data_IF_464900419331
#
_entry.id   IF_464900419331
#
_cell.length_a   1.000
_cell.length_b   1.000
_cell.length_c   1.000
_cell.angle_alpha   90.00
_cell.angle_beta   90.00
_cell.angle_gamma   90.00
#
_symmetry.space_group_name_H-M   'P 1'
#
loop_
_entity.id
_entity.type
_entity.pdbx_description
1 polymer ?
#
# COMPACT_ATOMS: atom_id res chain seq x y z
N UNK A 1 -4.30 49.07 -10.25
CA UNK A 1 -3.57 47.89 -10.16
C UNK A 1 -4.36 46.71 -9.31
N UNK A 2 -5.82 46.02 -10.10
CA UNK A 2 -6.49 45.46 -9.23
C UNK A 2 -7.64 44.42 -10.62
N UNK A 3 -6.61 43.23 -10.80
CA UNK A 3 -7.50 42.24 -11.82
C UNK A 3 -6.79 41.61 -12.92
N UNK A 4 -5.54 41.31 -12.43
CA UNK A 4 -4.66 39.95 -13.26
C UNK A 4 -4.62 38.55 -12.02
N UNK A 5 -5.26 38.77 -11.19
CA UNK A 5 -4.99 37.35 -10.30
C UNK A 5 -5.94 36.48 -10.23
N UNK A 6 -7.15 36.66 -10.68
CA UNK A 6 -8.92 35.53 -10.77
C UNK A 6 -7.79 34.96 -11.77
N UNK A 7 -7.86 35.15 -13.30
CA UNK A 7 -7.19 34.57 -14.52
C UNK A 7 -6.89 33.58 -14.53
N UNK A 8 -5.41 33.87 -13.94
CA UNK A 8 -4.67 32.81 -13.87
C UNK A 8 -5.05 31.67 -12.73
N UNK A 9 -5.54 31.62 -11.43
CA UNK A 9 -6.18 30.70 -10.70
C UNK A 9 -7.57 29.83 -11.56
N UNK A 10 -8.41 30.26 -12.59
CA UNK A 10 -9.28 29.82 -13.34
C UNK A 10 -8.64 29.02 -14.38
N UNK A 11 -7.51 29.36 -15.46
CA UNK A 11 -6.53 28.40 -15.86
C UNK A 11 -5.79 27.12 -15.34
N UNK A 12 -5.20 27.54 -14.19
CA UNK A 12 -4.63 26.40 -13.31
C UNK A 12 -5.67 25.41 -12.57
N UNK A 13 -7.18 25.85 -12.31
CA UNK A 13 -8.12 24.94 -12.17
C UNK A 13 -8.63 24.27 -12.99
N UNK A 14 -8.42 24.91 -14.50
CA UNK A 14 -9.26 23.98 -15.47
C UNK A 14 -7.84 23.11 -15.94
N UNK A 15 -6.86 23.54 -15.89
CA UNK A 15 -5.38 22.50 -16.23
C UNK A 15 -5.50 20.84 -15.66
N UNK A 16 -5.89 21.56 -14.17
CA UNK A 16 -5.90 20.34 -13.10
C UNK A 16 -7.14 19.48 -13.54
N UNK A 17 -8.28 20.37 -13.39
CA UNK A 17 -9.55 19.17 -14.00
C UNK A 17 -9.14 18.90 -15.27
N UNK A 18 -8.62 19.35 -16.25
CA UNK A 18 -8.60 18.33 -17.51
C UNK A 18 -7.39 17.00 -17.01
N UNK A 19 -6.15 17.61 -16.00
CA UNK A 19 -5.31 16.59 -15.88
C UNK A 19 -6.36 15.78 -15.28
N UNK A 20 -7.23 15.35 -14.20
CA UNK A 20 -7.65 14.88 -13.57
C UNK A 20 -8.59 13.85 -14.55
N UNK A 21 -9.31 14.50 -15.17
CA UNK A 21 -10.36 13.61 -16.43
C UNK A 21 -9.32 12.85 -17.41
N UNK A 22 -8.06 13.14 -17.82
CA UNK A 22 -7.17 12.61 -18.74
C UNK A 22 -6.79 11.23 -17.69
N UNK A 23 -6.07 11.10 -17.01
CA UNK A 23 -5.74 10.37 -15.75
C UNK A 23 -6.99 9.56 -15.58
N UNK A 24 -8.30 9.44 -15.58
CA UNK A 24 -8.84 9.11 -14.84
C UNK A 24 -9.14 8.13 -16.54
N UNK A 25 -9.26 8.98 -17.51
CA UNK A 25 -9.88 7.92 -18.73
C UNK A 25 -8.71 7.08 -18.88
N UNK A 26 -7.33 7.88 -18.96
CA UNK A 26 -6.15 6.72 -18.98
C UNK A 26 -6.12 5.54 -18.53
N UNK A 27 -6.63 5.48 -17.26
CA UNK A 27 -6.49 4.48 -16.46
C UNK A 27 -7.80 3.04 -16.18
N UNK A 28 -9.22 4.02 -16.41
CA UNK A 28 -10.31 3.46 -15.97
C UNK A 28 -11.04 2.61 -17.45
N UNK A 29 -10.50 3.42 -18.69
CA UNK A 29 -11.58 3.83 -19.69
C UNK A 29 -10.49 2.90 -20.66
N UNK A 30 -8.93 3.09 -20.82
CA UNK A 30 -8.34 2.28 -21.47
C UNK A 30 -8.20 0.45 -21.36
N UNK A 31 -7.85 0.73 -20.10
CA UNK A 31 -7.68 -0.76 -19.74
C UNK A 31 -9.14 -1.67 -20.19
N UNK A 32 -10.83 -1.34 -20.08
CA UNK A 32 -11.53 -2.04 -20.60
C UNK A 32 -11.17 -2.23 -21.80
N UNK A 33 -10.55 -2.14 -22.82
CA UNK A 33 -10.29 -1.94 -24.30
C UNK A 33 -9.41 -2.99 -24.52
N UNK A 34 -8.45 -3.16 -23.81
CA UNK A 34 -7.53 -4.20 -23.92
C UNK A 34 -7.82 -5.83 -22.72
N UNK A 35 -9.19 -6.48 -21.96
CA UNK A 35 -9.13 -7.24 -22.00
C UNK A 35 -10.03 -7.94 -22.76
N UNK A 36 -10.24 -7.94 -24.09
CA UNK A 36 -11.33 -8.67 -24.93
C UNK A 36 -10.51 -9.54 -25.69
N UNK A 37 -9.79 -10.75 -25.03
CA UNK A 37 -9.43 -11.99 -25.49
C UNK A 37 -9.71 -12.94 -23.93
N UNK A 38 -10.80 -13.79 -23.95
CA UNK A 38 -11.35 -15.06 -23.58
C UNK A 38 -12.61 -15.49 -23.89
N UNK A 39 -12.24 -16.79 -24.64
CA UNK A 39 -13.66 -17.56 -25.56
C UNK A 39 -15.30 -16.95 -25.32
N UNK A 40 -16.21 -16.57 -25.66
CA UNK A 40 -17.35 -17.13 -25.77
C UNK A 40 -18.21 -17.83 -25.40
N UNK A 41 -18.89 -18.70 -24.38
CA UNK A 41 -20.42 -19.00 -24.63
C UNK A 41 -21.38 -18.38 -24.11
N UNK A 42 -22.51 -17.87 -24.98
CA UNK A 42 -23.91 -17.18 -24.40
C UNK A 42 -24.28 -17.70 -24.92
N UNK A 43 -25.34 -17.91 -24.14
CA UNK A 43 -27.18 -18.27 -24.21
C UNK A 43 -27.28 -16.87 -24.80
N UNK A 44 -28.34 -16.95 -25.60
CA UNK A 44 -29.14 -16.02 -26.33
C UNK A 44 -30.39 -15.06 -25.92
N UNK A 45 -29.54 -14.05 -26.01
CA UNK A 45 -30.70 -12.95 -25.53
C UNK A 45 -31.45 -12.29 -26.91
N UNK A 46 -32.66 -12.53 -26.08
CA UNK A 46 -34.13 -11.43 -26.92
C UNK A 46 -33.30 -10.13 -27.17
N UNK A 47 -33.62 -9.68 -28.58
CA UNK A 47 -33.09 -8.46 -29.33
C UNK A 47 -34.77 -7.40 -28.76
N UNK A 48 -34.38 -6.68 -28.06
CA UNK A 48 -35.11 -5.33 -28.39
C UNK A 48 -34.39 -3.91 -27.49
N UNK A 49 -34.07 -2.79 -28.01
CA UNK A 49 -33.44 -1.59 -27.64
C UNK A 49 -32.26 -1.83 -27.21
N UNK A 50 -31.33 -2.29 -28.16
CA UNK A 50 -29.42 -1.39 -27.97
C UNK A 50 -29.58 0.35 -28.33
N UNK A 51 -29.37 0.61 -26.86
CA UNK A 51 -29.03 1.71 -26.95
C UNK A 51 -27.51 1.84 -26.50
N UNK A 52 -26.98 2.45 -27.89
CA UNK A 52 -25.35 2.57 -28.19
C UNK A 52 -25.00 2.70 -26.69
N UNK A 53 -24.06 1.90 -26.63
CA UNK A 53 -23.00 2.04 -25.05
C UNK A 53 -21.96 3.43 -25.16
N UNK A 54 -22.11 4.15 -25.91
CA UNK A 54 -20.84 5.05 -26.19
C UNK A 54 -21.27 6.69 -25.72
N UNK A 55 -21.88 6.94 -25.70
CA UNK A 55 -22.48 9.10 -25.25
C UNK A 55 -22.11 9.22 -23.83
N UNK A 56 -22.40 8.28 -22.48
CA UNK A 56 -21.65 8.89 -21.50
C UNK A 56 -19.99 8.97 -21.17
N UNK A 57 -19.12 8.15 -21.69
CA UNK A 57 -17.73 8.11 -22.13
C UNK A 57 -17.27 9.88 -22.50
N UNK A 58 -17.68 10.08 -23.47
CA UNK A 58 -17.46 11.06 -24.42
C UNK A 58 -18.02 12.33 -22.98
N UNK A 59 -19.07 12.54 -22.66
CA UNK A 59 -19.50 13.09 -20.72
C UNK A 59 -17.93 13.47 -19.96
N UNK A 60 -18.00 12.72 -19.79
CA UNK A 60 -16.67 11.92 -19.05
C UNK A 60 -15.54 12.62 -19.07
N UNK A 61 -14.64 12.42 -20.22
CA UNK A 61 -13.45 12.84 -20.87
C UNK A 61 -13.67 14.34 -21.23
N UNK A 62 -14.99 15.10 -21.41
CA UNK A 62 -15.16 16.15 -21.28
C UNK A 62 -15.63 17.09 -20.06
N UNK A 63 -15.26 16.17 -18.90
CA UNK A 63 -16.17 17.02 -17.83
C UNK A 63 -17.38 17.57 -17.71
N UNK A 64 -18.13 16.80 -18.57
CA UNK A 64 -19.84 17.48 -18.88
C UNK A 64 -20.53 16.24 -17.98
N UNK A 65 -20.16 16.70 -16.29
CA UNK A 65 -21.17 15.72 -15.68
C UNK A 65 -22.63 15.73 -15.53
N UNK A 66 -22.90 17.10 -16.26
CA UNK A 66 -24.76 17.42 -16.23
C UNK A 66 -24.78 15.67 -17.67
N UNK A 67 -24.25 16.40 -18.41
CA UNK A 67 -24.53 14.97 -19.52
C UNK A 67 -24.14 13.59 -19.15
N UNK A 68 -23.61 13.27 -18.35
CA UNK A 68 -23.13 11.55 -17.51
C UNK A 68 -24.34 11.81 -16.31
N UNK A 69 -24.89 12.85 -15.93
CA UNK A 69 -26.33 12.82 -15.20
C UNK A 69 -27.67 11.64 -16.22
N UNK A 70 -27.48 12.91 -16.87
CA UNK A 70 -29.20 13.04 -17.92
C UNK A 70 -28.74 11.40 -18.52
N UNK A 71 -27.72 10.93 -19.23
CA UNK A 71 -27.21 9.58 -20.05
C UNK A 71 -27.89 8.66 -18.84
N UNK A 72 -26.93 8.26 -17.91
CA UNK A 72 -26.86 7.22 -16.71
C UNK A 72 -28.47 7.48 -15.69
N UNK A 73 -28.81 8.51 -15.69
CA UNK A 73 -29.87 8.11 -14.80
C UNK A 73 -31.06 8.09 -15.91
N UNK A 74 -31.21 7.56 -17.25
CA UNK A 74 -32.41 7.30 -17.60
C UNK A 74 -32.21 6.17 -17.77
N UNK A 75 -30.85 5.20 -17.60
CA UNK A 75 -31.34 3.58 -17.80
C UNK A 75 -31.65 3.36 -16.31
N UNK A 76 -32.46 1.86 -17.05
CA UNK A 76 -33.24 1.21 -15.75
C UNK A 76 -32.04 0.02 -15.35
N UNK A 77 -30.81 -0.08 -15.65
CA UNK A 77 -30.35 -1.06 -15.09
C UNK A 77 -28.31 -0.64 -15.67
N UNK A 78 -28.14 0.13 -14.47
CA UNK A 78 -26.54 0.17 -14.44
C UNK A 78 -25.40 -0.55 -13.76
N UNK A 79 -24.14 -1.20 -15.06
CA UNK A 79 -23.51 -1.63 -14.25
C UNK A 79 -22.47 -1.45 -13.22
N UNK A 80 -21.76 -1.85 -12.46
CA UNK A 80 -21.10 -1.13 -11.31
C UNK A 80 -20.37 0.41 -11.48
N UNK A 81 -19.37 -0.06 -12.79
CA UNK A 81 -18.70 1.19 -13.16
C UNK A 81 -19.62 1.60 -13.63
N UNK A 82 -20.66 1.79 -14.28
CA UNK A 82 -21.63 3.08 -14.41
C UNK A 82 -22.48 3.57 -12.97
N UNK A 83 -22.51 3.13 -12.65
CA UNK A 83 -23.11 3.42 -10.74
C UNK A 83 -22.08 4.28 -10.14
N UNK A 84 -20.55 3.77 -10.47
CA UNK A 84 -19.66 4.70 -10.04
C UNK A 84 -19.71 6.13 -10.65
N UNK A 85 -19.35 5.92 -11.68
CA UNK A 85 -19.55 7.20 -12.61
C UNK A 85 -20.78 8.37 -12.23
N UNK A 86 -21.77 7.68 -12.46
CA UNK A 86 -23.27 8.34 -11.61
C UNK A 86 -23.07 9.31 -10.45
N UNK A 87 -22.61 7.84 -9.63
CA UNK A 87 -22.07 9.00 -8.35
C UNK A 87 -21.26 9.89 -8.22
N UNK A 88 -20.13 9.96 -9.11
CA UNK A 88 -19.39 10.64 -9.33
C UNK A 88 -19.75 12.32 -10.08
N UNK A 89 -20.60 11.60 -10.86
CA UNK A 89 -21.47 13.15 -11.45
C UNK A 89 -22.27 13.67 -10.53
N UNK A 90 -22.83 13.27 -9.98
CA UNK A 90 -23.84 14.02 -8.88
C UNK A 90 -23.14 14.35 -7.58
N UNK A 91 -21.88 14.31 -7.56
CA UNK A 91 -21.12 14.81 -6.34
C UNK A 91 -20.37 15.65 -6.98
N UNK A 92 -20.26 15.82 -8.52
CA UNK A 92 -19.80 17.19 -9.27
C UNK A 92 -20.54 18.16 -9.47
N UNK A 93 -21.44 17.95 -9.84
CA UNK A 93 -23.50 18.70 -10.08
C UNK A 93 -24.00 18.90 -8.95
N UNK A 94 -23.37 18.66 -7.56
CA UNK A 94 -23.49 18.87 -6.20
C UNK A 94 -25.22 18.33 -5.73
N UNK A 95 -25.29 17.42 -6.40
CA UNK A 95 -26.67 16.61 -6.03
C UNK A 95 -26.30 15.50 -5.01
N UNK A 96 -25.62 15.88 -3.76
CA UNK A 96 -25.04 15.23 -2.85
C UNK A 96 -25.71 13.46 -2.31
N UNK A 97 -27.36 13.98 -2.56
CA UNK A 97 -28.30 13.15 -1.67
C UNK A 97 -28.10 12.05 -2.19
N UNK A 98 -28.45 12.21 -3.48
CA UNK A 98 -28.27 11.08 -5.35
C UNK A 98 -27.32 10.54 -4.93
N UNK A 99 -25.98 10.99 -4.85
CA UNK A 99 -24.09 10.89 -5.08
C UNK A 99 -24.33 9.79 -3.75
N UNK A 100 -24.45 10.15 -2.55
CA UNK A 100 -24.81 9.17 -1.27
C UNK A 100 -25.49 8.00 -1.66
N UNK A 101 -26.68 7.93 -2.25
CA UNK A 101 -27.31 7.08 -2.43
C UNK A 101 -26.69 5.87 -3.19
N UNK A 102 -26.69 6.31 -4.76
CA UNK A 102 -26.07 5.43 -5.71
C UNK A 102 -24.60 4.78 -4.89
N UNK A 103 -23.93 5.24 -4.97
CA UNK A 103 -22.58 4.97 -3.86
C UNK A 103 -22.84 4.13 -2.92
N UNK A 104 -23.76 3.73 -1.93
CA UNK A 104 -24.12 2.84 -1.05
C UNK A 104 -24.28 1.75 -1.29
N UNK A 105 -25.42 2.14 -2.56
CA UNK A 105 -25.83 0.75 -3.40
C UNK A 105 -24.56 0.19 -4.16
N UNK A 106 -23.47 0.54 -4.70
CA UNK A 106 -22.33 0.19 -5.05
C UNK A 106 -21.23 -0.16 -4.09
N UNK A 107 -21.32 0.03 -2.88
CA UNK A 107 -20.53 -0.16 -1.90
C UNK A 107 -20.63 -2.06 -1.20
N UNK A 108 -22.10 -1.88 -1.24
CA UNK A 108 -22.73 -3.07 -0.47
C UNK A 108 -22.69 -3.83 -1.25
N UNK A 109 -22.87 -3.92 -2.61
CA UNK A 109 -23.15 -4.88 -3.84
C UNK A 109 -21.70 -5.65 -3.86
N UNK A 110 -21.80 -6.51 -3.48
CA UNK A 110 -21.02 -7.98 -3.40
C UNK A 110 -20.81 -8.05 -4.55
N UNK A 111 -21.10 -8.20 -6.09
CA UNK A 111 -21.20 -8.41 -7.24
C UNK A 111 -19.74 -7.77 -8.29
N UNK A 112 -20.05 -6.47 -7.74
CA UNK A 112 -18.93 -5.60 -7.71
C UNK A 112 -17.59 -5.51 -7.68
N UNK A 113 -16.41 -5.29 -8.34
CA UNK A 113 -15.46 -5.29 -8.20
C UNK A 113 -14.89 -4.67 -6.89
N UNK A 114 -13.97 -4.92 -6.18
CA UNK A 114 -13.18 -3.94 -4.59
C UNK A 114 -12.95 -3.03 -4.98
N UNK A 115 -12.19 -2.77 -6.49
CA UNK A 115 -11.71 -1.15 -6.66
C UNK A 115 -13.10 -0.37 -7.01
N UNK A 116 -14.19 -0.72 -7.61
CA UNK A 116 -15.32 -0.08 -7.45
C UNK A 116 -15.92 0.09 -6.07
N UNK A 117 -15.77 -0.73 -5.62
CA UNK A 117 -16.37 -0.45 -3.84
C UNK A 117 -15.70 0.38 -3.37
N UNK A 118 -14.38 0.19 -3.19
CA UNK A 118 -13.62 1.29 -2.44
C UNK A 118 -13.61 2.32 -3.05
N UNK A 119 -13.82 2.72 -4.31
CA UNK A 119 -13.25 4.06 -5.01
C UNK A 119 -15.04 4.72 -4.62
N UNK A 120 -16.18 3.86 -4.22
CA UNK A 120 -17.32 3.94 -3.69
C UNK A 120 -17.52 5.10 -2.75
N UNK A 121 -16.79 4.04 -1.49
CA UNK A 121 -16.42 4.02 -0.34
C UNK A 121 -15.37 6.06 -0.30
N UNK A 122 -14.64 5.94 -0.82
CA UNK A 122 -13.71 7.31 -1.19
C UNK A 122 -14.67 8.39 -1.52
N UNK A 123 -15.25 8.02 -2.34
CA UNK A 123 -16.66 9.54 -3.05
C UNK A 123 -17.38 9.71 -1.90
N UNK A 124 -17.90 8.80 -1.42
CA UNK A 124 -18.64 9.35 0.60
C UNK A 124 -18.23 9.92 0.94
N UNK A 125 -16.94 9.30 1.80
CA UNK A 125 -15.74 10.12 2.65
C UNK A 125 -15.87 11.74 1.85
N UNK A 126 -15.44 11.69 1.15
CA UNK A 126 -15.04 13.33 0.28
C UNK A 126 -16.47 13.72 0.37
N UNK A 127 -17.41 13.51 0.42
CA UNK A 127 -18.42 14.31 0.06
C UNK A 127 -19.16 14.73 1.44
N UNK A 128 -18.47 14.10 2.54
CA UNK A 128 -19.18 14.56 4.22
C UNK A 128 -17.81 15.15 4.63
N UNK A 129 -16.95 15.02 3.97
CA UNK A 129 -15.59 15.98 4.89
C UNK A 129 -15.61 16.79 5.49
N UNK A 130 -16.65 17.64 4.68
CA UNK A 130 -15.96 19.60 5.11
C UNK A 130 -17.67 19.94 5.72
N UNK A 131 -18.96 18.99 5.81
CA UNK A 131 -19.42 18.97 6.46
C UNK A 131 -20.09 18.26 7.82
N UNK A 132 -19.12 16.56 7.88
CA UNK A 132 -19.28 16.10 9.23
C UNK A 132 -17.89 15.19 9.37
N UNK A 133 -16.76 15.70 9.13
CA UNK A 133 -15.72 15.22 9.42
C UNK A 133 -15.74 13.85 10.07
N UNK A 134 -16.67 13.45 11.41
CA UNK A 134 -16.64 12.78 12.04
C UNK A 134 -17.53 11.36 11.10
N UNK A 135 -18.45 11.74 10.52
CA UNK A 135 -19.35 10.61 9.57
C UNK A 135 -18.57 10.24 8.83
N UNK A 136 -17.65 11.75 8.07
CA UNK A 136 -16.37 11.37 6.97
C UNK A 136 -15.75 10.13 7.25
N UNK A 137 -15.03 10.10 8.48
CA UNK A 137 -13.95 9.12 8.94
C UNK A 137 -14.78 7.63 9.39
N UNK A 138 -16.15 7.69 9.92
CA UNK A 138 -16.46 6.33 9.98
C UNK A 138 -16.95 5.69 8.54
N UNK A 139 -17.01 6.38 7.73
CA UNK A 139 -16.96 6.00 6.10
C UNK A 139 -15.95 5.05 5.73
N UNK A 140 -15.14 5.89 5.76
CA UNK A 140 -13.43 5.67 5.16
C UNK A 140 -13.00 4.04 6.21
N UNK A 141 -13.01 4.25 7.33
CA UNK A 141 -13.16 3.22 8.41
C UNK A 141 -13.77 1.67 7.89
N UNK A 142 -14.95 1.85 7.46
CA UNK A 142 -15.56 1.02 7.44
C UNK A 142 -14.98 0.06 5.76
N UNK A 143 -14.26 0.90 5.14
CA UNK A 143 -13.62 0.47 4.19
C UNK A 143 -12.30 -0.48 4.13
N UNK A 144 -11.40 0.71 5.26
CA UNK A 144 -10.30 -0.10 5.76
C UNK A 144 -10.58 -1.32 6.17
N UNK A 145 -11.46 -1.53 6.99
CA UNK A 145 -12.26 -2.75 7.82
C UNK A 145 -12.42 -4.22 7.05
N UNK A 146 -12.41 -3.71 5.75
CA UNK A 146 -13.02 -4.75 4.87
C UNK A 146 -12.13 -5.09 3.95
N UNK A 147 -10.78 -4.28 3.69
CA UNK A 147 -9.67 -4.72 2.79
C UNK A 147 -8.89 -5.89 2.58
N UNK A 148 -9.30 -6.38 2.42
CA UNK A 148 -8.14 -7.63 1.79
C UNK A 148 -6.99 -7.40 1.52
N UNK A 149 -6.15 -8.05 2.62
CA UNK A 149 -4.58 -8.33 2.57
C UNK A 149 -4.09 -8.25 0.63
N UNK A 150 -4.50 -9.27 0.17
CA UNK A 150 -4.32 -9.67 -1.08
C UNK A 150 -4.39 -8.26 -2.20
N UNK A 151 -5.98 -8.47 -2.24
CA UNK A 151 -6.23 -7.84 -2.87
C UNK A 151 -6.64 -6.01 -3.13
N UNK A 152 -5.91 -5.53 -2.73
CA UNK A 152 -5.77 -3.49 -1.98
C UNK A 152 -6.55 -2.74 -3.26
N UNK A 153 -6.82 -2.32 -2.91
CA UNK A 153 -7.87 -1.35 -4.04
C UNK A 153 -7.07 -0.33 -3.80
N UNK A 154 -7.01 0.35 -5.98
CA UNK A 154 -6.26 1.67 -5.78
C UNK A 154 -7.33 2.68 -5.69
N UNK A 155 -6.74 3.76 -5.13
CA UNK A 155 -7.82 5.41 -5.17
C UNK A 155 -7.07 6.20 -5.43
N UNK A 156 -7.80 7.05 -5.57
CA UNK A 156 -7.10 8.47 -5.80
C UNK A 156 -6.63 9.56 -4.68
N UNK A 157 -5.40 10.16 -4.83
CA UNK A 157 -5.13 10.80 -4.12
C UNK A 157 -5.37 12.27 -3.32
N UNK A 158 -6.76 12.37 -3.79
CA UNK A 158 -7.65 13.12 -3.28
C UNK A 158 -7.80 13.64 -1.94
N UNK A 159 -8.30 12.46 -1.28
CA UNK A 159 -8.57 11.60 0.41
C UNK A 159 -7.27 11.84 0.83
N UNK A 160 -6.08 11.43 0.84
CA UNK A 160 -4.83 12.28 1.03
C UNK A 160 -4.71 13.39 1.33
N UNK A 161 -4.54 14.15 0.64
CA UNK A 161 -4.62 15.15 0.27
C UNK A 161 -5.15 16.51 1.14
N UNK A 162 -6.57 15.86 0.88
CA UNK A 162 -7.40 16.94 2.47
C UNK A 162 -7.02 16.72 3.59
N UNK A 163 -6.80 15.23 3.97
CA UNK A 163 -6.62 14.65 5.20
C UNK A 163 -5.42 15.29 5.71
N UNK A 164 -4.49 15.43 4.83
CA UNK A 164 -2.81 16.07 5.14
C UNK A 164 -2.80 17.73 4.90
N UNK A 165 -4.01 18.23 4.50
CA UNK A 165 -4.04 19.54 4.51
C UNK A 165 -4.91 19.72 5.78
N UNK A 166 -6.02 19.23 6.28
CA UNK A 166 -6.87 19.55 7.39
C UNK A 166 -5.69 18.89 8.47
N UNK A 167 -4.98 17.78 8.56
CA UNK A 167 -4.56 17.29 9.74
C UNK A 167 -3.25 16.82 10.10
N UNK A 168 -2.20 17.40 8.73
CA UNK A 168 -0.47 16.41 8.23
C UNK A 168 0.35 17.77 9.16
N UNK A 169 -0.40 18.78 9.67
CA UNK A 169 0.65 19.48 10.94
C UNK A 169 -0.27 18.81 12.50
N UNK A 170 -1.30 18.39 12.77
CA UNK A 170 -1.78 17.64 14.04
C UNK A 170 -1.48 16.07 13.92
N UNK A 171 -0.79 15.88 14.34
CA UNK A 171 0.10 14.62 14.05
C UNK A 171 -0.82 13.42 14.55
N UNK A 172 -1.62 14.01 15.82
CA UNK A 172 -2.75 13.05 16.38
C UNK A 172 -4.28 12.36 16.30
N UNK A 173 -4.15 13.19 15.04
CA UNK A 173 -6.28 12.65 14.78
C UNK A 173 -5.47 12.31 13.08
N UNK A 174 -6.85 11.29 12.96
CA UNK A 174 -6.46 10.40 11.34
C UNK A 174 -5.23 10.07 10.76
N UNK A 175 -4.02 9.58 11.67
CA UNK A 175 -3.06 9.32 10.94
C UNK A 175 -2.91 8.02 10.22
N UNK A 176 -3.76 7.09 10.47
CA UNK A 176 -3.97 5.55 10.12
C UNK A 176 -4.90 5.89 9.07
N UNK A 177 -6.17 6.61 8.69
CA UNK A 177 -6.64 7.17 7.81
C UNK A 177 -5.91 7.88 6.70
N UNK A 178 -5.28 9.12 7.19
CA UNK A 178 -4.16 9.68 6.15
C UNK A 178 -2.92 8.20 5.50
N UNK A 179 -2.19 7.53 6.05
CA UNK A 179 -1.49 6.44 5.52
C UNK A 179 -2.35 5.61 4.89
N UNK A 180 -3.79 5.25 4.92
CA UNK A 180 -4.37 4.21 4.35
C UNK A 180 -4.72 4.77 2.99
N UNK A 181 -5.34 6.14 2.94
CA UNK A 181 -5.65 7.31 1.96
C UNK A 181 -4.46 6.93 0.85
N UNK A 182 -3.37 7.47 1.32
CA UNK A 182 -2.14 7.71 0.56
C UNK A 182 -1.28 6.31 0.35
N UNK A 183 -1.39 5.39 1.24
CA UNK A 183 -0.71 4.14 0.89
C UNK A 183 -1.58 3.56 -0.44
N UNK A 184 -2.96 3.54 -0.41
CA UNK A 184 -4.01 3.08 -1.63
C UNK A 184 -3.69 3.78 -2.83
N UNK A 185 -3.60 4.95 -2.50
CA UNK A 185 -2.96 5.70 -4.10
C UNK A 185 -1.76 5.33 -4.74
N UNK A 186 -0.93 5.33 -3.44
CA UNK A 186 0.48 5.39 -4.20
C UNK A 186 1.25 4.07 -4.64
N UNK A 187 -0.19 2.88 -4.52
CA UNK A 187 -0.26 1.23 -5.58
C UNK A 187 0.16 1.65 -6.79
N UNK A 188 -1.12 2.75 -7.42
CA UNK A 188 -0.96 3.17 -8.67
C UNK A 188 -0.09 4.30 -9.27
N UNK A 189 0.74 4.74 -8.16
CA UNK A 189 1.20 6.08 -8.31
C UNK A 189 3.13 5.66 -9.38
N UNK A 190 2.87 6.07 -10.64
CA UNK A 190 4.27 5.80 -11.13
C UNK A 190 5.38 6.67 -10.59
N UNK A 191 6.51 6.49 -10.46
CA UNK A 191 7.74 7.05 -10.14
C UNK A 191 7.79 8.47 -11.29
N UNK A 192 7.59 8.33 -12.05
CA UNK A 192 7.17 9.20 -13.07
C UNK A 192 6.57 10.67 -13.14
N UNK A 193 5.53 10.14 -12.42
CA UNK A 193 4.37 11.26 -11.53
C UNK A 193 5.31 12.29 -11.23
N UNK A 194 5.21 13.69 -11.19
CA UNK A 194 5.51 14.80 -10.28
C UNK A 194 5.34 14.60 -8.72
N UNK A 195 4.57 14.46 -8.47
CA UNK A 195 3.62 14.24 -6.79
C UNK A 195 4.54 12.88 -6.32
N UNK A 196 5.31 12.25 -6.42
CA UNK A 196 5.91 10.96 -6.26
C UNK A 196 6.56 10.86 -5.61
N UNK A 197 7.75 11.49 -5.61
CA UNK A 197 8.48 11.87 -4.12
C UNK A 197 7.54 12.40 -2.66
N UNK A 198 6.73 13.49 -2.90
CA UNK A 198 6.00 14.19 -1.91
C UNK A 198 5.19 12.82 -1.43
N UNK A 199 4.63 12.15 -1.87
CA UNK A 199 3.51 11.19 -1.89
C UNK A 199 4.24 10.32 -0.44
N UNK A 200 5.75 9.58 -1.35
CA UNK A 200 6.35 8.93 -0.17
C UNK A 200 6.53 9.45 0.77
N UNK A 201 7.45 10.71 0.66
CA UNK A 201 8.06 11.67 1.62
C UNK A 201 7.07 11.24 3.01
N UNK A 202 5.87 11.69 2.83
CA UNK A 202 4.44 12.04 3.52
C UNK A 202 4.17 10.30 4.27
N UNK A 203 3.99 9.54 3.16
CA UNK A 203 3.96 7.76 3.47
C UNK A 203 5.26 7.40 4.75
N UNK A 204 6.38 7.92 4.22
CA UNK A 204 7.43 7.20 5.12
C UNK A 204 7.41 8.05 6.74
N UNK A 205 7.00 9.82 6.26
CA UNK A 205 6.28 10.15 7.61
C UNK A 205 5.36 9.26 8.80
N UNK A 206 4.10 8.91 7.94
CA UNK A 206 3.41 8.01 8.44
C UNK A 206 3.53 7.05 9.35
N UNK A 207 4.43 6.51 8.02
CA UNK A 207 4.63 5.01 8.90
C UNK A 207 5.70 4.72 9.72
N UNK A 208 6.68 5.52 9.75
CA UNK A 208 7.79 5.62 10.87
C UNK A 208 7.03 5.73 12.15
N UNK A 209 6.05 6.93 12.23
CA UNK A 209 5.11 7.27 13.67
C UNK A 209 4.60 5.60 13.72
N UNK A 210 4.07 5.49 12.87
CA UNK A 210 3.12 3.59 13.40
C UNK A 210 3.85 2.75 13.65
N UNK A 211 4.90 2.42 12.54
CA UNK A 211 5.89 1.26 13.13
C UNK A 211 7.03 1.73 13.67
N UNK A 212 7.74 2.65 13.60
CA UNK A 212 9.22 2.68 14.23
C UNK A 212 9.23 3.69 15.62
N UNK A 213 8.25 3.61 16.32
CA UNK A 213 8.06 4.67 17.24
C UNK A 213 6.86 3.81 18.71
N UNK A 214 7.01 4.01 19.61
CA UNK A 214 6.74 3.79 20.44
C UNK A 214 5.17 4.17 20.91
N UNK A 215 4.68 5.29 19.92
CA UNK A 215 3.47 6.34 20.40
C UNK A 215 2.32 5.43 20.27
N UNK A 216 1.50 5.61 20.89
CA UNK A 216 -0.12 5.42 21.11
C UNK A 216 -0.66 5.83 20.23
N UNK A 217 -0.40 4.94 18.75
CA UNK A 217 -1.98 5.28 17.83
C UNK A 217 -3.31 4.97 18.11
N UNK A 218 -4.03 5.86 17.59
CA UNK A 218 -5.93 5.95 18.05
C UNK A 218 -6.07 4.66 16.66
N UNK A 219 -7.01 3.67 17.33
CA UNK A 219 -7.88 2.59 16.98
C UNK A 219 -6.69 1.31 16.01
N UNK A 220 -5.46 1.59 16.69
CA UNK A 220 -4.00 0.56 16.61
C UNK A 220 -4.84 -0.46 17.83
N UNK A 221 -4.62 -2.04 17.11
CA UNK A 221 -4.50 -2.85 17.73
C UNK A 221 -3.88 -2.79 19.22
N UNK A 222 -3.91 -2.94 20.59
CA UNK A 222 -3.07 -2.92 21.26
C UNK A 222 -3.29 -4.07 22.48
N UNK A 223 -2.14 -4.38 23.60
CA UNK A 223 -2.36 -5.53 24.49
C UNK A 223 -2.24 -5.15 25.81
N UNK A 224 -2.66 -5.17 26.73
CA UNK A 224 -2.39 -4.98 28.47
C UNK A 224 -1.70 -6.24 28.59
N UNK A 225 -0.61 -5.66 29.32
CA UNK A 225 0.72 -6.89 29.83
C UNK A 225 -0.21 -7.74 30.78
N UNK A 226 0.03 -8.83 31.22
CA UNK A 226 -0.57 -9.90 32.09
C UNK A 226 0.58 -10.29 32.79
N UNK A 227 0.48 -10.56 34.53
CA UNK A 227 1.58 -11.32 35.43
C UNK A 227 2.07 -12.70 34.47
N UNK A 228 2.87 -12.65 34.26
CA UNK A 228 4.12 -14.00 33.40
C UNK A 228 3.78 -13.58 32.38
N UNK A 229 3.51 -12.51 31.51
CA UNK A 229 3.68 -12.46 30.08
C UNK A 229 5.09 -12.58 29.40
N UNK A 230 5.00 -13.00 28.51
CA UNK A 230 6.28 -12.41 27.49
C UNK A 230 6.51 -12.36 26.42
N UNK A 231 7.07 -11.37 25.93
CA UNK A 231 7.05 -11.09 24.39
C UNK A 231 6.31 -12.18 23.64
N UNK A 232 7.25 -13.34 23.45
CA UNK A 232 7.31 -14.72 22.35
C UNK A 232 5.26 -15.51 22.80
N UNK A 233 5.20 -15.10 23.85
CA UNK A 233 3.43 -15.93 24.34
C UNK A 233 2.93 -15.27 23.72
N UNK A 234 2.75 -13.49 23.89
CA UNK A 234 1.88 -12.54 23.77
C UNK A 234 2.45 -12.71 21.88
N UNK A 235 3.70 -12.84 21.07
CA UNK A 235 3.40 -12.93 19.40
C UNK A 235 2.36 -13.70 19.11
N UNK A 236 2.78 -15.27 19.61
CA UNK A 236 2.17 -16.71 19.25
C UNK A 236 1.11 -16.08 19.62
N UNK A 237 0.20 -15.81 20.35
CA UNK A 237 -1.31 -15.61 20.77
C UNK A 237 -1.77 -15.16 19.32
N UNK A 238 -1.14 -13.78 19.32
CA UNK A 238 -1.91 -12.60 18.19
C UNK A 238 -1.36 -13.02 16.67
N UNK A 239 -0.53 -13.90 16.40
CA UNK A 239 -0.14 -14.38 14.82
C UNK A 239 0.32 -13.34 14.53
N UNK A 240 1.94 -12.59 15.23
CA UNK A 240 2.55 -11.51 14.85
C UNK A 240 3.93 -12.42 15.31
N UNK A 241 5.17 -11.83 14.53
CA UNK A 241 6.43 -11.64 14.76
C UNK A 241 6.68 -10.80 15.74
N UNK A 242 7.48 -12.02 16.97
CA UNK A 242 7.84 -11.18 18.17
C UNK A 242 8.80 -9.67 18.00
N UNK A 243 9.42 -10.14 16.61
CA UNK A 243 10.58 -8.82 16.26
C UNK A 243 9.65 -7.50 15.95
N UNK A 244 8.42 -7.71 15.01
CA UNK A 244 7.73 -6.96 14.90
C UNK A 244 6.92 -6.40 16.29
N UNK A 245 6.71 -6.82 17.06
CA UNK A 245 6.51 -6.47 18.52
C UNK A 245 7.63 -5.54 19.47
N UNK A 246 8.73 -5.87 19.17
CA UNK A 246 9.72 -5.13 19.51
C UNK A 246 10.14 -4.07 18.74
N UNK A 247 10.22 -4.22 17.61
CA UNK A 247 10.47 -3.08 16.44
C UNK A 247 9.17 -2.04 16.72
N UNK A 248 8.00 -2.21 16.54
CA UNK A 248 7.02 -1.20 16.82
C UNK A 248 6.76 -0.83 18.04
N UNK A 249 7.07 -0.89 19.42
CA UNK A 249 7.08 -0.44 20.59
C UNK A 249 8.53 0.01 20.94
N UNK A 250 9.64 0.26 20.38
CA UNK A 250 10.79 0.28 20.83
C UNK A 250 11.66 -0.65 21.99
N UNK A 251 11.00 -1.88 21.57
CA UNK A 251 11.62 -2.99 23.36
C UNK A 251 12.57 -3.65 21.87
N UNK A 252 13.72 -3.94 22.98
CA UNK A 252 14.94 -4.91 22.33
C UNK A 252 14.57 -6.78 23.03
N UNK A 253 15.34 -7.03 22.80
CA UNK A 253 15.32 -9.14 23.44
C UNK A 253 15.37 -8.54 25.02
N UNK A 254 16.66 -7.71 25.25
CA UNK A 254 16.85 -7.83 26.60
C UNK A 254 15.48 -6.41 27.42
N UNK A 255 14.62 -6.31 26.60
CA UNK A 255 13.85 -5.46 27.59
C UNK A 255 12.70 -5.83 28.16
N UNK A 256 12.66 -5.32 29.15
CA UNK A 256 11.50 -6.02 30.38
C UNK A 256 10.20 -5.38 30.47
N UNK A 257 9.38 -6.52 30.15
CA UNK A 257 7.93 -5.93 30.04
C UNK A 257 7.31 -5.68 31.22
N UNK A 258 6.06 -4.72 31.41
CA UNK A 258 5.87 -5.28 33.01
C UNK A 258 4.01 -5.21 32.88
N UNK A 259 3.27 -5.79 33.76
CA UNK A 259 2.22 -5.80 34.10
C UNK A 259 2.00 -4.80 34.19
N UNK A 260 0.35 -4.34 33.09
CA UNK A 260 -0.01 -3.12 33.51
C UNK A 260 0.12 -2.31 31.82
N UNK A 261 1.26 -2.51 31.84
CA UNK A 261 1.69 -1.93 30.49
C UNK A 261 0.84 -2.27 29.05
N UNK A 262 0.75 -1.54 28.58
CA UNK A 262 0.08 -1.66 27.13
C UNK A 262 1.19 -1.16 25.85
N UNK A 263 1.11 -2.14 25.08
CA UNK A 263 2.02 -2.26 23.85
C UNK A 263 0.88 -2.08 22.75
N UNK A 264 1.59 -2.08 21.46
CA UNK A 264 0.70 -1.94 20.26
C UNK A 264 0.99 -3.60 19.51
N UNK A 265 -0.23 -4.08 18.82
CA UNK A 265 -0.34 -5.25 18.08
C UNK A 265 -0.57 -5.01 16.72
N UNK A 266 0.91 -4.99 15.77
CA UNK A 266 0.62 -4.73 14.53
C UNK A 266 0.57 -6.49 13.63
N UNK A 267 -0.88 -6.00 13.14
CA UNK A 267 -0.88 -7.42 12.29
C UNK A 267 -0.84 -7.49 10.54
N UNK A 268 -0.15 -8.45 10.05
CA UNK A 268 -0.20 -8.49 8.74
C UNK A 268 0.48 -9.19 8.10
N UNK A 269 0.77 -9.01 7.20
CA UNK A 269 1.73 -10.16 5.92
C UNK A 269 2.64 -9.12 5.78
N UNK A 270 4.02 -9.10 5.90
CA UNK A 270 4.70 -8.05 4.92
C UNK A 270 5.49 -8.60 3.63
N UNK A 271 5.35 -7.67 2.49
CA UNK A 271 6.38 -8.10 1.59
C UNK A 271 7.14 -7.04 0.78
N UNK A 272 7.90 -7.61 -0.08
CA UNK A 272 9.23 -6.42 -0.43
C UNK A 272 9.13 -6.57 -2.00
N UNK A 273 9.27 -5.34 -2.55
CA UNK A 273 9.48 -5.02 -4.24
C UNK A 273 11.21 -4.78 -4.24
N UNK A 274 11.45 -5.69 -4.86
CA UNK A 274 13.25 -5.23 -5.24
C UNK A 274 13.31 -4.73 -6.96
N UNK A 275 14.00 -4.03 -6.78
CA UNK A 275 13.77 -3.27 -8.27
C UNK A 275 15.72 -3.00 -8.35
N UNK A 276 16.05 -3.83 -9.32
CA UNK A 276 17.40 -4.06 -9.97
C UNK A 276 17.99 -2.86 -10.06
N UNK A 277 17.39 -2.07 -11.31
CA UNK A 277 17.82 -1.17 -12.18
C UNK A 277 18.50 -0.14 -10.72
N UNK A 278 17.64 0.05 -9.70
CA UNK A 278 17.29 0.95 -8.99
C UNK A 278 18.51 0.94 -7.42
N UNK A 279 18.79 -0.50 -7.49
CA UNK A 279 19.09 -0.61 -6.19
C UNK A 279 18.12 -0.46 -5.16
N UNK A 280 17.06 -0.64 -5.19
CA UNK A 280 16.03 -0.49 -4.12
C UNK A 280 15.29 -1.55 -3.93
N UNK A 281 14.61 -1.59 -2.39
CA UNK A 281 13.78 -2.65 -1.97
C UNK A 281 12.59 -2.05 -0.96
N UNK A 282 11.61 -2.08 -1.54
CA UNK A 282 10.77 -1.36 -1.07
C UNK A 282 9.70 -2.43 -0.07
N UNK A 283 9.26 -2.28 1.18
CA UNK A 283 8.47 -2.95 2.28
C UNK A 283 7.42 -2.68 2.19
N UNK A 284 6.80 -3.21 2.44
CA UNK A 284 4.81 -3.34 2.47
C UNK A 284 4.78 -4.25 3.58
N UNK A 285 3.24 -3.85 4.33
CA UNK A 285 2.76 -4.38 5.22
C UNK A 285 0.95 -4.19 4.53
N UNK A 286 0.75 -5.54 4.34
CA UNK A 286 -0.56 -5.56 3.83
C UNK A 286 -0.93 -4.63 2.46
N UNK A 287 0.38 -4.57 1.74
CA UNK A 287 0.10 -4.22 0.27
C UNK A 287 0.16 -2.72 0.34
N UNK A 288 0.64 -1.66 1.93
CA UNK A 288 0.58 -0.61 1.87
C UNK A 288 2.09 0.08 2.25
N UNK A 289 2.34 0.56 1.54
CA UNK A 289 4.36 1.07 1.65
C UNK A 289 4.53 1.37 3.23
N UNK A 290 5.69 0.74 3.63
CA UNK A 290 6.27 0.86 4.67
C UNK A 290 7.65 2.25 4.46
N UNK A 291 8.04 1.50 3.72
CA UNK A 291 9.77 1.82 3.85
C UNK A 291 10.13 1.95 2.68
N UNK A 292 11.51 2.34 1.97
CA UNK A 292 12.13 2.32 0.73
C UNK A 292 14.08 2.03 1.50
N UNK A 293 14.26 0.94 0.92
CA UNK A 293 15.62 1.11 1.38
C UNK A 293 16.82 1.12 0.25
N UNK A 294 18.04 1.49 0.46
CA UNK A 294 18.74 1.28 -0.49
C UNK A 294 19.86 -0.49 -0.28
N UNK A 295 19.88 -1.30 -1.53
CA UNK A 295 20.29 -2.63 -1.72
C UNK A 295 22.05 -2.87 -2.49
N UNK A 296 22.32 -3.92 -2.11
CA UNK A 296 23.63 -4.39 -2.98
C UNK A 296 22.86 -5.49 -3.50
N UNK A 297 22.94 -5.79 -4.58
CA UNK A 297 22.50 -6.95 -5.61
C UNK A 297 23.94 -8.30 -6.19
N UNK A 298 23.22 -9.55 -6.70
CA UNK A 298 24.38 -10.35 -7.42
C UNK A 298 25.49 -10.01 -8.34
N UNK A 299 26.72 -9.86 -8.61
CA UNK A 299 27.17 -9.96 -9.25
C UNK A 299 27.15 -10.61 -10.98
N UNK A 300 26.93 -9.89 -12.00
CA UNK A 300 26.51 -10.70 -12.88
C UNK A 300 25.13 -10.78 -13.40
N UNK A 301 24.54 -9.95 -12.51
CA UNK A 301 22.78 -10.15 -13.01
C UNK A 301 22.56 -11.47 -12.08
N UNK A 302 23.38 -12.09 -11.02
CA UNK A 302 22.83 -13.72 -10.49
C UNK A 302 21.52 -13.49 -9.75
N UNK A 303 20.81 -11.97 -8.97
CA UNK A 303 20.13 -12.04 -8.38
C UNK A 303 18.87 -12.13 -9.08
N UNK A 304 17.84 -13.52 -9.02
CA UNK A 304 16.86 -13.87 -10.14
C UNK A 304 15.60 -13.00 -9.88
N UNK A 305 15.14 -12.64 -11.24
CA UNK A 305 13.98 -12.08 -11.01
C UNK A 305 13.08 -12.67 -10.47
N UNK A 306 11.75 -12.55 -10.92
CA UNK A 306 10.51 -13.02 -10.10
C UNK A 306 9.76 -13.48 -9.09
N UNK A 307 8.95 -14.00 -8.56
CA UNK A 307 8.02 -13.67 -7.38
C UNK A 307 8.66 -14.84 -6.06
N UNK A 308 9.00 -14.80 -5.05
CA UNK A 308 9.49 -15.52 -4.35
C UNK A 308 8.85 -15.54 -3.02
N UNK A 309 8.58 -16.77 -2.35
CA UNK A 309 7.79 -16.90 -0.99
C UNK A 309 9.34 -16.61 -0.03
N UNK A 310 9.22 -16.53 1.22
CA UNK A 310 10.27 -16.54 2.35
C UNK A 310 10.08 -18.03 2.64
N UNK A 311 11.45 -18.69 3.32
CA UNK A 311 11.15 -19.79 4.32
C UNK A 311 11.27 -19.04 5.99
N UNK A 312 10.27 -18.61 6.58
CA UNK A 312 9.94 -18.29 7.47
C UNK A 312 10.45 -19.37 8.34
N UNK A 313 10.68 -20.44 9.04
CA UNK A 313 11.49 -21.16 10.07
C UNK A 313 12.72 -21.35 9.88
N UNK A 314 12.93 -20.54 8.31
CA UNK A 314 14.70 -20.49 7.98
C UNK A 314 15.30 -19.36 8.37
N UNK A 315 14.72 -18.53 8.58
CA UNK A 315 14.81 -17.13 9.07
C UNK A 315 16.11 -16.73 10.10
N UNK A 316 17.11 -16.65 10.38
CA UNK A 316 18.15 -16.66 11.11
C UNK A 316 18.56 -15.20 11.35
N UNK A 317 18.50 -15.28 13.01
CA UNK A 317 19.21 -13.71 14.21
C UNK A 317 20.50 -13.91 13.99
N UNK A 318 22.08 -13.57 13.60
CA UNK A 318 23.24 -13.80 14.28
C UNK A 318 23.43 -15.20 13.19
N UNK A 319 23.01 -15.42 11.31
CA UNK A 319 23.40 -16.72 10.95
C UNK A 319 25.00 -16.95 10.87
N UNK A 320 25.24 -18.41 11.04
CA UNK A 320 26.32 -19.06 10.40
C UNK A 320 26.33 -18.67 8.66
N UNK A 321 27.47 -19.13 8.32
CA UNK A 321 27.26 -18.87 6.78
C UNK A 321 28.35 -20.12 6.23
N UNK A 322 27.97 -21.27 5.95
CA UNK A 322 28.23 -22.18 4.95
C UNK A 322 28.94 -21.72 3.33
N UNK A 323 30.15 -21.81 3.60
CA UNK A 323 31.09 -21.49 2.25
C UNK A 323 30.84 -22.96 1.34
N UNK A 324 30.11 -23.14 0.30
CA UNK A 324 30.02 -23.89 -0.75
C UNK A 324 31.09 -24.30 -1.44
N UNK A 325 32.20 -23.43 -2.01
CA UNK A 325 32.85 -23.10 -2.47
C UNK A 325 34.27 -24.35 -1.60
N UNK A 326 34.38 -23.76 0.00
CA UNK A 326 35.32 -24.34 0.29
C UNK A 326 34.91 -25.73 1.56
N UNK A 327 33.55 -25.53 1.46
CA UNK A 327 33.32 -26.92 2.45
C UNK A 327 33.43 -26.41 4.14
N UNK A 328 33.35 -24.96 3.81
CA UNK A 328 33.88 -24.74 5.66
C UNK A 328 32.19 -23.61 6.08
N UNK A 329 32.46 -24.20 7.50
CA UNK A 329 31.27 -23.03 8.16
C UNK A 329 32.08 -22.01 8.93
N UNK A 330 31.28 -20.74 8.86
CA UNK A 330 31.45 -19.80 9.80
C UNK A 330 30.86 -19.51 10.39
N UNK A 331 30.53 -19.64 11.88
CA UNK A 331 29.96 -18.67 12.50
C UNK A 331 29.96 -17.40 12.32
N UNK A 332 28.77 -16.79 13.31
CA UNK A 332 28.61 -15.85 13.27
C UNK A 332 29.62 -14.49 14.34
N UNK A 333 30.15 -13.77 14.01
CA UNK A 333 30.93 -13.11 14.56
C UNK A 333 30.68 -11.43 14.42
N UNK A 334 31.02 -10.58 14.97
CA UNK A 334 30.15 -9.38 15.65
C UNK A 334 31.32 -8.90 14.43
N UNK A 335 30.96 -7.59 13.34
CA UNK A 335 31.93 -7.02 12.49
C UNK A 335 32.65 -8.02 11.28
N UNK A 336 31.87 -9.34 11.30
CA UNK A 336 32.59 -10.48 10.05
C UNK A 336 33.47 -10.61 10.10
N UNK A 337 34.43 -10.88 11.20
CA UNK A 337 36.02 -10.99 11.36
C UNK A 337 36.77 -12.16 11.41
N UNK A 338 35.72 -12.85 10.81
CA UNK A 338 35.95 -14.36 10.36
C UNK A 338 35.76 -14.65 9.02
N UNK A 339 35.12 -13.66 8.29
CA UNK A 339 34.48 -14.00 6.57
C UNK A 339 33.36 -13.65 6.37
N UNK A 340 32.31 -14.62 7.41
CA UNK A 340 30.85 -14.60 7.34
C UNK A 340 30.59 -13.30 6.56
N UNK A 341 29.70 -13.58 5.28
CA UNK A 341 29.47 -12.37 5.15
C UNK A 341 27.87 -12.24 5.21
N UNK A 342 26.87 -13.03 5.94
CA UNK A 342 25.50 -12.31 5.96
C UNK A 342 25.03 -11.42 6.68
N UNK A 343 25.65 -10.82 7.87
CA UNK A 343 25.76 -9.45 9.08
C UNK A 343 24.97 -10.26 9.56
N UNK A 344 23.88 -9.33 10.40
CA UNK A 344 23.41 -9.56 12.06
C UNK A 344 21.88 -10.33 11.17
N UNK A 345 21.55 -10.75 10.07
CA UNK A 345 19.87 -11.29 9.57
C UNK A 345 20.22 -12.12 8.40
N UNK A 346 19.25 -13.12 8.68
CA UNK A 346 19.46 -13.56 7.66
C UNK A 346 17.69 -14.37 6.96
N UNK A 347 16.91 -13.93 5.80
CA UNK A 347 15.73 -14.21 5.62
C UNK A 347 15.75 -15.02 4.34
N UNK A 348 15.82 -16.37 4.36
CA UNK A 348 16.04 -16.94 2.74
C UNK A 348 14.93 -17.65 2.38
N UNK A 349 14.77 -17.51 1.17
CA UNK A 349 13.59 -17.80 0.10
C UNK A 349 13.38 -19.49 0.01
N UNK A 350 11.81 -19.75 -0.47
CA UNK A 350 11.76 -21.26 -0.10
C UNK A 350 12.16 -22.16 -1.48
N UNK A 351 12.59 -21.58 -2.30
CA UNK A 351 12.39 -22.56 -3.63
C UNK A 351 14.02 -22.92 -3.68
N UNK A 352 15.07 -23.38 -2.33
CA UNK A 352 15.74 -24.16 -2.18
C UNK A 352 17.57 -23.60 -2.75
N UNK A 353 16.69 -22.64 -3.51
CA UNK A 353 18.38 -21.94 -3.90
C UNK A 353 19.49 -21.49 -3.57
N UNK A 354 18.85 -21.33 -2.07
CA UNK A 354 19.96 -20.65 -1.19
C UNK A 354 20.45 -19.28 -1.44
N UNK A 355 19.40 -18.33 -1.81
CA UNK A 355 19.25 -16.66 -2.28
C UNK A 355 18.38 -16.85 -1.30
N UNK A 356 18.25 -15.59 -0.94
CA UNK A 356 17.68 -14.74 0.32
C UNK A 356 17.62 -13.01 0.60
N UNK A 357 17.69 -12.44 1.86
CA UNK A 357 18.00 -11.40 1.73
C UNK A 357 18.57 -11.43 3.36
N UNK A 358 19.86 -10.50 3.19
CA UNK A 358 20.69 -10.54 4.38
C UNK A 358 21.61 -9.36 4.62
N UNK A 359 22.00 -9.21 5.71
CA UNK A 359 23.12 -7.82 6.62
C UNK A 359 23.90 -7.84 5.75
N UNK A 360 25.28 -6.68 5.98
CA UNK A 360 26.06 -6.86 5.33
C UNK A 360 27.43 -6.28 6.18
N UNK A 361 28.68 -6.47 6.18
CA UNK A 361 29.48 -5.71 7.39
C UNK A 361 30.75 -5.01 6.18
N UNK A 362 29.70 -4.66 5.07
CA UNK A 362 30.60 -3.98 4.19
C UNK A 362 29.37 -3.08 3.67
N UNK A 363 28.89 -2.15 4.10
CA UNK A 363 28.79 -0.93 3.45
C UNK A 363 28.79 -0.57 2.51
N UNK A 364 29.81 -0.26 2.09
CA UNK A 364 30.21 0.33 0.47
C UNK A 364 29.61 -1.00 -0.53
N UNK A 365 29.05 -2.19 -0.43
CA UNK A 365 28.67 -2.90 -1.19
C UNK A 365 26.99 -2.85 -1.43
N UNK A 366 26.07 -1.57 -0.35
CA UNK A 366 24.86 -1.80 -0.92
C UNK A 366 24.96 -0.52 -2.01
N UNK A 367 24.11 -0.67 -3.37
CA UNK A 367 23.93 0.57 -4.67
C UNK A 367 25.36 -0.48 -5.54
N UNK A 368 25.62 -1.86 -5.25
CA UNK A 368 26.13 -2.29 -6.30
C UNK A 368 26.03 -3.70 -6.45
N UNK A 369 26.66 -4.12 -7.41
CA UNK A 369 26.18 -5.62 -7.93
C UNK A 369 27.92 -6.76 -7.28
N UNK A 370 27.91 -6.46 -6.17
CA UNK A 370 28.96 -7.81 -5.30
C UNK A 370 28.52 -8.87 -4.50
N UNK A 371 27.03 -9.29 -4.73
CA UNK A 371 26.83 -10.77 -3.88
C UNK A 371 26.95 -11.83 -4.48
N UNK A 372 26.51 -13.12 -4.03
CA UNK A 372 26.76 -14.15 -4.88
C UNK A 372 25.13 -14.71 -5.99
N UNK A 373 24.62 -13.70 -5.51
CA UNK A 373 23.33 -13.43 -5.58
C UNK A 373 21.58 -12.71 -4.70
N UNK A 374 22.42 -12.83 -3.60
CA UNK A 374 21.74 -12.31 -2.23
C UNK A 374 21.32 -10.89 -2.74
N UNK A 375 20.12 -10.50 -2.28
CA UNK A 375 20.12 -8.73 -1.55
C UNK A 375 20.71 -8.50 -0.16
N UNK A 376 21.57 -7.88 -0.22
CA UNK A 376 22.17 -7.25 0.69
C UNK A 376 21.54 -6.03 1.48
N UNK A 377 21.28 -5.82 2.27
CA UNK A 377 20.96 -4.74 3.17
C UNK A 377 21.89 -4.21 4.31
N UNK A 378 21.87 -2.66 4.40
CA UNK A 378 22.69 -2.23 6.11
C UNK A 378 22.24 -3.08 7.10
N UNK A 379 22.76 -3.38 8.17
CA UNK A 379 22.64 -4.68 9.22
C UNK A 379 21.27 -4.21 9.63
N UNK A 380 20.53 -2.63 10.33
CA UNK A 380 20.00 -2.12 11.25
C UNK A 380 19.01 -1.74 10.08
N UNK A 381 19.23 -1.67 8.78
CA UNK A 381 17.73 -1.91 7.51
C UNK A 381 17.50 -3.54 7.58
N UNK A 382 18.06 -4.43 7.64
CA UNK A 382 17.42 -5.89 7.18
C UNK A 382 16.67 -6.10 8.63
N UNK A 383 17.31 -5.88 9.61
CA UNK A 383 16.66 -6.16 11.25
C UNK A 383 14.92 -5.69 10.77
N UNK A 384 14.64 -4.36 10.25
CA UNK A 384 13.67 -3.64 10.10
C UNK A 384 12.78 -4.44 8.90
N UNK A 385 13.52 -5.25 8.02
CA UNK A 385 12.60 -6.05 7.37
C UNK A 385 12.37 -7.56 7.41
N UNK A 386 13.09 -7.79 8.56
CA UNK A 386 12.84 -9.44 9.15
C UNK A 386 12.13 -9.29 10.33
N UNK A 387 11.90 -7.98 10.66
CA UNK A 387 10.77 -7.93 11.74
C UNK A 387 9.24 -8.07 11.47
N UNK A 388 8.87 -8.01 9.74
CA UNK A 388 7.78 -7.29 8.70
C UNK A 388 7.55 -8.77 8.17
N UNK A 389 8.58 -9.73 7.60
CA UNK A 389 8.66 -10.77 6.90
C UNK A 389 7.83 -12.23 8.08
N UNK A 390 7.30 -13.07 7.65
CA UNK A 390 6.66 -13.93 8.27
C UNK A 390 5.91 -15.30 7.38
N UNK A 391 5.32 -16.16 7.87
CA UNK A 391 5.02 -17.15 7.00
C UNK A 391 3.88 -16.42 6.25
N UNK A 392 3.92 -16.85 4.86
CA UNK A 392 2.93 -15.74 3.64
C UNK A 392 3.93 -14.98 3.15
N UNK A 393 4.24 -14.27 3.03
CA UNK A 393 5.30 -13.15 3.12
C UNK A 393 5.83 -13.48 2.06
N UNK A 394 5.90 -12.39 0.41
CA UNK A 394 6.86 -12.58 -0.87
C UNK A 394 7.52 -11.53 -1.10
N UNK A 395 8.46 -12.07 -2.01
CA UNK A 395 9.74 -11.23 -2.59
C UNK A 395 9.31 -11.19 -3.84
N UNK A 396 8.73 -10.05 -4.63
CA UNK A 396 8.94 -9.41 -5.99
C UNK A 396 10.19 -9.13 -6.31
N UNK A 397 10.93 -9.76 -7.47
CA UNK A 397 12.64 -9.02 -7.68
C UNK A 397 12.10 -8.88 -9.31
N UNK A 398 12.36 -7.41 -9.43
CA UNK A 398 12.20 -6.87 -11.11
C UNK A 398 12.92 -6.18 -11.57
#
# INVERSE_FOLDING_TARGET
MKEKGSSFNKLLILIILGMAAFFYYDKYIKVEKTTDKLPKQEPPINDDVIVKDSDYTNFLEKGDFKGVVNTLSAKKILTPTEKLHLGIAYKETKNLSKADTILEELFTDKSASIDNRANARVIQTLIHFDSDIKKSMEIFNSLIMELDAQNLPVIELELGDKLWEKFGSKINTYWYEMYFAYGLAYNALQEENPRFAEVEARLQKLSHYIYFTNSDIKNMKSYVIQSGDRIITIAKQHDVNKELIELTNGLTASSIIREGNKIKIVNGVGSVRVNKKKYTLLLFLNGIFVKRYKIGLGKENRTPEGIFKINASGKIIRPPWYNKATGQELEYTDGGTNGNPLGTHWIPFSDGSGIGIHGTWVPSSIGKDESNGCVRMLNEEVKEVYAFMREGSTVEIE
#
